data_IF_564089771288
#
_entry.id   IF_564089771288
#
_cell.length_a   1.000
_cell.length_b   1.000
_cell.length_c   1.000
_cell.angle_alpha   90.00
_cell.angle_beta   90.00
_cell.angle_gamma   90.00
#
_symmetry.space_group_name_H-M   'P 1'
#
loop_
_entity.id
_entity.type
_entity.pdbx_description
1 polymer ?
#
# COMPACT_ATOMS: atom_id res chain seq x y z
N UNK A 1 15.80 0.66 11.45
CA UNK A 1 14.77 0.72 12.79
C UNK A 1 14.14 -0.38 13.07
N UNK A 2 12.83 -0.86 11.94
CA UNK A 2 12.20 -1.93 12.06
C UNK A 2 13.04 -2.88 12.05
N UNK A 3 14.02 -3.36 11.38
CA UNK A 3 14.56 -4.75 11.48
C UNK A 3 15.41 -5.00 12.56
N UNK A 4 15.84 -3.87 13.46
CA UNK A 4 16.57 -3.47 14.32
C UNK A 4 15.45 -4.01 16.15
N UNK A 5 14.81 -3.20 16.00
CA UNK A 5 14.07 -3.06 17.05
C UNK A 5 12.43 -3.88 17.12
N UNK A 6 12.18 -4.10 16.08
CA UNK A 6 10.64 -4.50 15.46
C UNK A 6 10.05 -5.91 16.70
N UNK A 7 11.14 -6.70 16.19
CA UNK A 7 10.64 -7.94 17.76
C UNK A 7 10.18 -7.84 18.53
N UNK A 8 11.46 -6.47 19.47
CA UNK A 8 11.19 -5.95 21.02
C UNK A 8 9.20 -5.58 20.82
N UNK A 9 9.23 -4.71 19.89
CA UNK A 9 7.77 -3.91 19.58
C UNK A 9 7.18 -5.35 19.47
N UNK A 10 6.92 -5.71 18.79
CA UNK A 10 6.12 -6.86 18.88
C UNK A 10 6.12 -7.28 20.47
N UNK A 11 6.79 -7.72 20.63
CA UNK A 11 6.73 -8.60 22.53
C UNK A 11 6.63 -7.44 23.47
N UNK A 12 6.47 -6.51 22.59
CA UNK A 12 5.62 -5.03 24.11
C UNK A 12 4.30 -4.95 23.39
N UNK A 13 3.68 -5.35 22.08
CA UNK A 13 2.18 -5.41 21.62
C UNK A 13 1.52 -6.77 22.62
N UNK A 14 2.07 -7.93 22.33
CA UNK A 14 1.40 -9.63 22.89
C UNK A 14 2.61 -10.34 23.19
N UNK A 15 2.03 -10.75 24.19
CA UNK A 15 2.31 -11.49 25.26
C UNK A 15 2.51 -13.35 24.96
N UNK A 16 1.29 -13.46 23.50
CA UNK A 16 1.36 -14.97 23.12
C UNK A 16 1.84 -14.95 22.43
N UNK A 17 3.13 -16.38 22.72
CA UNK A 17 4.24 -16.47 21.77
C UNK A 17 3.97 -17.20 20.42
N UNK A 18 2.46 -17.67 20.17
CA UNK A 18 2.34 -18.55 18.95
C UNK A 18 2.31 -17.27 17.80
N UNK A 19 1.31 -16.12 18.59
CA UNK A 19 0.95 -14.65 18.35
C UNK A 19 2.51 -13.94 17.86
N UNK A 20 3.66 -13.92 18.43
CA UNK A 20 5.02 -13.14 18.20
C UNK A 20 5.45 -13.89 17.42
N UNK A 21 5.67 -15.52 17.48
CA UNK A 21 6.40 -16.14 16.38
C UNK A 21 6.06 -15.73 14.98
N UNK A 22 4.56 -15.76 14.99
CA UNK A 22 4.02 -15.74 13.38
C UNK A 22 4.43 -13.94 12.98
N UNK A 23 4.11 -12.66 13.50
CA UNK A 23 4.23 -11.38 13.88
C UNK A 23 5.98 -11.31 13.15
N UNK A 24 6.70 -12.05 13.83
CA UNK A 24 8.45 -11.42 13.36
C UNK A 24 8.58 -12.51 12.26
N UNK A 25 7.64 -13.13 11.29
CA UNK A 25 7.81 -13.93 9.95
C UNK A 25 7.28 -12.58 9.37
N UNK A 26 6.40 -12.19 9.44
CA UNK A 26 5.94 -10.84 8.88
C UNK A 26 6.29 -9.61 8.32
N UNK A 27 7.09 -9.67 9.85
CA UNK A 27 7.60 -8.01 10.06
C UNK A 27 8.62 -7.73 8.88
N UNK A 28 8.96 -8.26 7.92
CA UNK A 28 9.91 -7.87 6.69
C UNK A 28 8.75 -7.16 5.51
N UNK A 29 7.14 -7.57 5.76
CA UNK A 29 6.37 -7.26 5.16
C UNK A 29 5.84 -6.06 5.27
N UNK A 30 5.50 -5.64 6.83
CA UNK A 30 5.41 -4.69 7.36
C UNK A 30 6.20 -3.69 7.12
N UNK A 31 7.65 -3.70 7.23
CA UNK A 31 8.69 -2.89 7.15
C UNK A 31 8.31 -2.43 5.73
N UNK A 32 8.33 -2.91 4.54
CA UNK A 32 7.50 -2.69 3.34
C UNK A 32 6.96 -1.44 2.99
N UNK A 33 5.69 -1.61 4.31
CA UNK A 33 4.47 -1.00 4.13
C UNK A 33 4.83 0.47 3.53
N UNK A 34 5.57 1.23 4.68
CA UNK A 34 6.29 2.78 4.25
C UNK A 34 6.88 3.06 2.90
N UNK A 35 7.64 2.18 2.01
CA UNK A 35 8.50 2.64 1.10
C UNK A 35 7.37 2.37 0.19
N UNK A 36 6.13 1.02 -0.38
CA UNK A 36 5.26 1.66 -1.03
C UNK A 36 3.69 2.14 -0.90
N UNK A 37 3.96 2.80 0.27
CA UNK A 37 2.64 3.27 0.44
C UNK A 37 2.78 4.60 0.36
N UNK A 38 4.32 5.03 0.43
CA UNK A 38 4.36 6.80 0.92
C UNK A 38 3.86 7.36 -0.39
N UNK A 39 4.12 6.65 -1.55
CA UNK A 39 3.39 7.75 -3.15
C UNK A 39 1.77 7.76 -2.92
N UNK A 40 1.33 6.60 -2.50
CA UNK A 40 -0.24 6.56 -2.70
C UNK A 40 -0.88 7.61 -1.86
N UNK A 41 -0.22 7.35 -0.47
CA UNK A 41 -0.53 8.83 0.85
C UNK A 41 -0.25 10.00 0.55
N UNK A 42 0.72 10.37 -0.04
CA UNK A 42 1.07 11.58 -0.84
C UNK A 42 0.22 12.01 -1.26
N UNK A 43 0.25 11.32 -2.66
CA UNK A 43 -1.08 11.74 -3.38
C UNK A 43 -2.35 11.70 -3.22
N UNK A 44 -2.95 10.58 -1.96
CA UNK A 44 -4.31 10.61 -1.93
C UNK A 44 -4.75 12.63 -1.33
N UNK A 45 -3.25 13.05 -0.40
CA UNK A 45 -3.43 14.23 0.11
C UNK A 45 -3.95 15.39 -0.99
N UNK A 46 -2.99 15.03 -2.04
CA UNK A 46 -2.86 16.43 -3.38
C UNK A 46 -4.42 16.41 -3.51
N UNK A 47 -4.99 14.71 -3.74
CA UNK A 47 -6.33 14.52 -5.00
C UNK A 47 -7.30 15.26 -3.72
N UNK A 48 -7.12 14.72 -2.50
CA UNK A 48 -8.18 15.57 -1.47
C UNK A 48 -8.72 16.89 -1.42
N UNK A 49 -7.34 17.48 -1.44
CA UNK A 49 -6.70 19.20 -1.51
C UNK A 49 -7.89 19.78 -2.53
N UNK A 50 -7.16 18.86 -3.87
CA UNK A 50 -7.23 19.42 -5.28
C UNK A 50 -8.78 19.46 -5.28
N UNK A 51 -9.59 18.78 -4.31
CA UNK A 51 -10.82 18.24 -5.15
C UNK A 51 -11.07 17.55 -6.09
N UNK A 52 -10.20 16.67 -6.65
CA UNK A 52 -10.43 16.04 -7.79
C UNK A 52 -11.32 14.59 -7.44
N UNK A 53 -11.78 14.31 -6.87
CA UNK A 53 -12.72 13.56 -6.46
C UNK A 53 -13.13 12.19 -7.47
N UNK A 54 -13.52 12.73 -8.65
CA UNK A 54 -13.46 11.83 -9.86
C UNK A 54 -12.62 11.18 -10.08
N UNK A 55 -11.64 11.20 -10.30
CA UNK A 55 -10.22 10.79 -10.91
C UNK A 55 -9.62 9.89 -9.83
N UNK A 56 -9.66 10.77 -8.69
CA UNK A 56 -9.53 9.87 -7.31
C UNK A 56 -10.27 8.29 -7.28
N UNK A 57 -11.19 8.40 -7.42
CA UNK A 57 -12.63 7.56 -7.13
C UNK A 57 -12.06 6.14 -8.50
N UNK A 58 -11.77 6.87 -9.45
CA UNK A 58 -11.73 5.41 -10.96
C UNK A 58 -10.35 5.31 -10.25
N UNK A 59 -8.77 5.90 -10.41
CA UNK A 59 -7.85 5.38 -10.01
C UNK A 59 -8.00 4.35 -8.90
N UNK A 60 -8.41 4.85 -7.97
CA UNK A 60 -9.38 3.50 -6.34
C UNK A 60 -9.58 2.42 -6.97
N UNK A 61 -10.45 2.54 -7.67
CA UNK A 61 -11.36 1.41 -8.38
C UNK A 61 -10.11 0.61 -9.38
N UNK A 62 -9.54 1.23 -10.09
CA UNK A 62 -8.23 0.27 -10.89
C UNK A 62 -7.42 -0.26 -9.56
N UNK A 63 -6.98 0.81 -8.69
CA UNK A 63 -6.51 -0.24 -7.56
C UNK A 63 -6.87 -1.43 -6.76
N UNK A 64 -8.47 -1.39 -6.66
CA UNK A 64 -9.17 -2.36 -6.16
C UNK A 64 -9.05 -3.52 -7.03
N UNK A 65 -9.47 -3.60 -8.71
CA UNK A 65 -9.24 -4.35 -9.38
C UNK A 65 -7.67 -4.96 -9.28
N UNK A 66 -6.83 -4.35 -9.50
CA UNK A 66 -5.81 -4.80 -9.23
C UNK A 66 -5.27 -6.09 -8.38
N UNK A 67 -5.87 -5.36 -6.96
CA UNK A 67 -5.82 -5.89 -5.90
C UNK A 67 -6.71 -7.16 -5.74
N UNK A 68 -7.53 -7.32 -6.00
CA UNK A 68 -8.39 -8.42 -6.43
C UNK A 68 -7.45 -9.73 -7.14
N UNK A 69 -6.95 -9.37 -8.14
CA UNK A 69 -6.36 -10.19 -9.38
C UNK A 69 -5.21 -10.77 -8.32
N UNK A 70 -4.35 -9.41 -8.05
CA UNK A 70 -3.20 -10.29 -7.10
C UNK A 70 -3.39 -11.12 -5.82
N UNK A 71 -4.66 -10.81 -5.28
CA UNK A 71 -5.18 -11.73 -3.93
C UNK A 71 -5.27 -13.11 -4.28
N UNK A 72 -6.21 -13.12 -6.00
CA UNK A 72 -6.36 -14.23 -6.47
C UNK A 72 -4.74 -15.64 -6.65
N UNK A 73 -3.90 -14.41 -7.81
CA UNK A 73 -3.30 -15.01 -7.93
C UNK A 73 -1.72 -15.82 -7.06
N UNK A 74 -1.94 -14.66 -6.24
CA UNK A 74 -0.75 -14.82 -5.21
C UNK A 74 -1.15 -15.56 -3.93
N UNK A 75 -2.34 -14.82 -3.08
CA UNK A 75 -3.21 -15.50 -1.99
C UNK A 75 -3.13 -16.84 -1.98
N UNK A 76 -3.61 -17.27 -3.16
CA UNK A 76 -3.90 -19.35 -3.41
C UNK A 76 -2.62 -19.81 -3.19
N UNK A 77 -1.44 -18.91 -4.08
CA UNK A 77 -0.29 -19.61 -4.65
C UNK A 77 0.80 -19.41 -3.41
N UNK A 78 0.86 -18.55 -2.24
CA UNK A 78 1.57 -18.29 -1.07
C UNK A 78 1.22 -18.20 0.12
N UNK A 79 -0.57 -18.05 0.18
CA UNK A 79 -1.11 -17.73 1.36
C UNK A 79 -0.90 -16.40 1.93
N UNK A 80 -0.48 -16.25 3.19
CA UNK A 80 -0.72 -14.68 4.17
C UNK A 80 0.87 -14.16 3.38
N UNK A 81 2.04 -14.37 2.48
CA UNK A 81 2.77 -14.09 2.05
C UNK A 81 2.26 -13.21 0.70
N UNK A 82 1.22 -14.05 -0.32
CA UNK A 82 0.67 -13.79 -0.97
C UNK A 82 -0.10 -12.56 -0.75
N UNK A 83 -0.95 -11.88 0.22
CA UNK A 83 -1.58 -11.77 0.85
C UNK A 83 -0.88 -10.00 0.76
N UNK A 84 -0.10 -10.13 1.78
CA UNK A 84 0.87 -9.06 1.98
C UNK A 84 1.38 -8.81 0.51
N UNK A 85 2.55 -9.39 -0.84
CA UNK A 85 2.34 -9.11 -1.78
C UNK A 85 1.38 -8.40 -2.54
N UNK A 86 -0.38 -8.91 -2.80
CA UNK A 86 -0.95 -8.30 -3.17
C UNK A 86 -1.21 -6.87 -2.42
N UNK A 87 -1.26 -6.63 -1.16
CA UNK A 87 -1.25 -5.56 -0.33
C UNK A 87 -0.36 -3.99 -0.87
N UNK A 88 0.51 -4.96 -1.13
CA UNK A 88 1.84 -3.95 -1.72
C UNK A 88 2.12 -3.70 -3.01
N UNK A 89 1.52 -4.59 -4.02
CA UNK A 89 0.86 -3.98 -5.50
C UNK A 89 -0.58 -3.54 -5.40
N UNK A 90 -1.15 -3.24 -4.83
CA UNK A 90 -2.65 -2.31 -4.39
C UNK A 90 -1.98 -0.85 -3.76
N UNK A 91 -0.88 -0.74 -2.81
CA UNK A 91 0.21 0.47 -2.56
C UNK A 91 0.87 1.51 -3.64
N UNK A 92 1.78 0.15 -4.46
CA UNK A 92 2.33 0.80 -5.64
C UNK A 92 1.19 0.99 -6.98
N UNK A 93 -0.16 0.26 -7.02
CA UNK A 93 -1.00 0.52 -8.40
C UNK A 93 -1.23 2.07 -8.05
N UNK A 94 -1.86 2.15 -6.61
CA UNK A 94 -2.37 3.05 -6.07
C UNK A 94 -2.14 4.69 -6.13
N UNK A 95 -0.38 4.28 -6.14
CA UNK A 95 0.40 5.75 -5.93
C UNK A 95 0.97 6.29 -7.36
N UNK A 96 1.57 4.98 -8.23
CA UNK A 96 1.64 5.12 -9.49
C UNK A 96 0.65 5.85 -10.27
N UNK A 97 -0.70 5.25 -10.20
CA UNK A 97 -2.22 5.41 -10.81
C UNK A 97 -2.19 7.02 -10.87
N UNK A 98 -2.05 7.94 -9.38
CA UNK A 98 -2.38 9.18 -9.09
C UNK A 98 -1.57 9.61 -9.36
N UNK A 99 -0.45 9.26 -9.40
CA UNK A 99 0.82 10.16 -10.00
C UNK A 99 0.70 10.61 -11.34
N UNK A 100 0.58 9.28 -12.22
CA UNK A 100 0.36 9.68 -13.55
C UNK A 100 -0.91 10.48 -13.82
N UNK A 101 -1.82 10.40 -13.06
CA UNK A 101 -3.14 11.18 -13.59
C UNK A 101 -2.90 12.51 -13.06
N UNK A 102 -1.80 13.24 -11.76
CA UNK A 102 -1.41 14.19 -11.05
C UNK A 102 -0.56 14.94 -12.69
N UNK A 103 0.18 14.56 -13.56
CA UNK A 103 1.31 14.80 -14.71
C UNK A 103 0.28 14.98 -15.57
N UNK A 104 -0.83 14.43 -15.98
CA UNK A 104 -1.89 14.99 -17.11
C UNK A 104 -2.64 16.45 -16.18
N UNK A 105 -2.92 16.33 -15.04
CA UNK A 105 -3.57 17.55 -14.14
C UNK A 105 -3.06 18.64 -14.36
N UNK A 106 -2.17 18.53 -13.78
CA UNK A 106 -1.11 19.66 -13.76
C UNK A 106 -0.63 20.35 -15.40
N UNK A 107 -0.61 19.37 -16.16
CA UNK A 107 -0.63 20.13 -17.43
C UNK A 107 -2.00 21.00 -17.95
N UNK A 108 -3.02 20.36 -17.87
CA UNK A 108 -4.32 20.95 -18.10
C UNK A 108 -4.56 21.80 -16.94
N UNK A 109 -4.48 21.96 -16.14
CA UNK A 109 -5.12 22.69 -15.05
C UNK A 109 -4.33 24.34 -15.28
N UNK A 110 -3.07 24.16 -15.85
CA UNK A 110 -1.70 25.27 -15.53
C UNK A 110 -1.56 25.89 -16.52
N UNK A 111 -1.99 25.20 -17.68
CA UNK A 111 -1.67 25.50 -19.30
C UNK A 111 -2.53 27.29 -19.78
N UNK A 112 -3.10 27.73 -18.91
CA UNK A 112 -3.94 29.06 -18.75
C UNK A 112 -2.32 30.51 -17.95
#
# INVERSE_FOLDING_TARGET
MVFAFGEQLVGAITKAADVRAEAVIYLPWAAFGAPSGVLAFQMTGVFVRATWSRDMRNMMLLSLAAFIIALFALGQMFGNHGLWAAFHIFLLVRGISLLLVLRRRVRTAFAE
#
